data_IF_073888254960
#
_entry.id   IF_073888254960
#
_cell.length_a   1.000
_cell.length_b   1.000
_cell.length_c   1.000
_cell.angle_alpha   90.00
_cell.angle_beta   90.00
_cell.angle_gamma   90.00
#
_symmetry.space_group_name_H-M   'P 1'
#
loop_
_entity.id
_entity.type
_entity.pdbx_description
1 polymer ?
#
# COMPACT_ATOMS: atom_id res chain seq x y z
N UNK A 1 20.64 11.30 6.34
CA UNK A 1 19.03 11.54 6.56
C UNK A 1 18.49 10.40 5.06
N UNK A 2 18.02 9.33 5.19
CA UNK A 2 17.32 8.13 4.08
C UNK A 2 16.14 9.04 4.10
N UNK A 3 15.54 8.80 3.15
CA UNK A 3 14.16 8.79 2.65
C UNK A 3 13.66 7.69 2.35
N UNK A 4 12.94 7.40 3.08
CA UNK A 4 11.63 6.24 2.29
C UNK A 4 10.38 6.21 2.68
N UNK A 5 9.88 5.04 1.36
CA UNK A 5 8.39 5.62 1.20
C UNK A 5 7.87 4.43 1.82
N UNK A 6 6.65 4.57 2.52
CA UNK A 6 5.46 3.77 3.23
C UNK A 6 4.43 3.90 2.43
N UNK A 7 2.86 2.84 2.41
CA UNK A 7 2.12 2.83 2.17
C UNK A 7 1.32 3.13 3.03
N UNK A 8 0.50 3.48 2.48
CA UNK A 8 -0.77 4.62 3.02
C UNK A 8 -2.28 4.07 2.46
N UNK A 9 -3.11 3.76 3.03
CA UNK A 9 -4.41 3.38 2.64
C UNK A 9 -5.52 4.98 3.45
N UNK A 10 -6.01 5.10 2.95
CA UNK A 10 -7.59 6.13 3.22
C UNK A 10 -8.52 5.30 3.32
N UNK A 11 -8.57 4.72 4.49
CA UNK A 11 -9.74 4.11 4.90
C UNK A 11 -11.31 4.41 4.52
N UNK A 12 -11.51 5.38 4.41
CA UNK A 12 -12.65 6.43 3.95
C UNK A 12 -13.39 5.98 3.01
N UNK A 13 -12.52 6.52 1.79
CA UNK A 13 -12.14 5.94 0.22
C UNK A 13 -12.44 4.69 -0.14
N UNK A 14 -11.48 3.76 0.54
CA UNK A 14 -11.38 2.49 0.47
C UNK A 14 -12.70 1.33 0.46
N UNK A 15 -12.79 1.06 -0.50
CA UNK A 15 -14.24 -0.14 -0.89
C UNK A 15 -13.73 -1.91 -0.57
N UNK A 16 -12.13 -1.89 -0.20
CA UNK A 16 -12.17 -3.45 -0.14
C UNK A 16 -12.12 -4.19 -1.55
N UNK A 17 -11.91 -3.70 -2.42
CA UNK A 17 -11.61 -4.20 -3.60
C UNK A 17 -10.27 -5.31 -3.34
N UNK A 18 -9.20 -5.39 -3.02
CA UNK A 18 -8.13 -6.58 -3.01
C UNK A 18 -7.16 -6.27 -3.97
N UNK A 19 -7.32 -5.82 -4.84
CA UNK A 19 -6.57 -5.56 -6.18
C UNK A 19 -4.67 -5.00 -5.26
N UNK A 20 -4.48 -4.41 -4.57
CA UNK A 20 -3.37 -3.93 -3.79
C UNK A 20 -2.65 -5.19 -2.56
N UNK A 21 -3.39 -5.70 -1.96
CA UNK A 21 -2.88 -7.27 -1.59
C UNK A 21 -2.57 -7.94 -2.67
N UNK A 22 -3.04 -8.24 -3.96
CA UNK A 22 -2.68 -8.93 -4.95
C UNK A 22 -1.02 -8.65 -5.70
N UNK A 23 -1.27 -7.11 -5.91
CA UNK A 23 -0.32 -6.58 -6.16
C UNK A 23 1.23 -6.59 -4.95
N UNK A 24 1.38 -6.42 -3.99
CA UNK A 24 2.06 -6.06 -2.76
C UNK A 24 1.66 -7.02 -1.54
N UNK A 25 1.67 -8.46 -1.85
CA UNK A 25 1.26 -9.20 -0.59
C UNK A 25 2.04 -9.24 0.55
N UNK A 26 3.56 -8.79 0.32
CA UNK A 26 4.64 -8.78 1.03
C UNK A 26 4.44 -7.63 2.30
N UNK A 27 3.42 -6.57 2.05
CA UNK A 27 3.25 -5.00 2.63
C UNK A 27 1.65 -5.07 3.08
N UNK A 28 0.82 -5.69 1.94
CA UNK A 28 -0.54 -5.45 2.42
C UNK A 28 -1.13 -6.83 2.60
N UNK A 29 -1.66 -7.17 3.96
CA UNK A 29 -2.85 -8.27 4.03
C UNK A 29 -4.24 -7.92 3.94
N UNK A 30 -4.99 -8.85 3.58
CA UNK A 30 -6.98 -8.46 3.51
C UNK A 30 -7.14 -9.23 5.43
N UNK A 31 -7.79 -8.08 5.66
CA UNK A 31 -8.85 -8.66 7.06
C UNK A 31 -10.04 -9.52 6.39
N UNK A 32 -10.54 -10.04 7.40
CA UNK A 32 -12.01 -10.65 7.41
C UNK A 32 -12.80 -10.10 5.92
N UNK A 33 -13.39 -8.91 6.32
CA UNK A 33 -13.64 -8.35 5.23
C UNK A 33 -13.39 -7.61 4.00
N UNK A 34 -11.76 -8.08 3.23
CA UNK A 34 -11.35 -7.64 2.56
C UNK A 34 -10.65 -6.22 2.22
N UNK A 35 -10.65 -5.29 3.56
CA UNK A 35 -10.08 -4.14 3.74
C UNK A 35 -8.47 -4.41 3.95
N UNK A 36 -7.83 -3.80 3.52
CA UNK A 36 -6.38 -3.92 3.30
C UNK A 36 -5.80 -3.58 4.86
N UNK A 37 -4.79 -4.61 5.51
CA UNK A 37 -4.34 -4.54 6.66
C UNK A 37 -2.40 -3.87 6.24
N UNK A 38 -1.75 -2.99 6.65
CA UNK A 38 -0.53 -2.40 6.41
C UNK A 38 0.32 -3.04 7.03
N UNK A 39 1.49 -3.49 6.66
CA UNK A 39 2.58 -3.54 7.49
C UNK A 39 3.62 -2.25 7.72
N UNK A 40 3.53 -1.94 9.09
CA UNK A 40 4.32 -1.28 9.58
C UNK A 40 5.98 -1.47 9.53
N UNK A 41 6.13 -1.02 7.75
CA UNK A 41 7.76 -0.99 7.41
C UNK A 41 7.62 0.00 5.95
N UNK A 42 8.77 -0.25 5.71
CA UNK A 42 9.56 1.11 4.82
C UNK A 42 8.93 0.02 3.81
N UNK A 43 8.87 0.86 2.39
CA UNK A 43 8.48 -0.53 1.05
C UNK A 43 10.09 -0.48 0.86
N UNK A 44 10.43 -1.80 0.10
CA UNK A 44 11.79 -2.08 0.21
C UNK A 44 12.11 -1.82 -1.07
N UNK A 45 13.71 -1.99 -1.58
CA UNK A 45 13.88 -1.05 -2.98
C UNK A 45 13.22 -2.31 -4.24
N UNK A 46 13.16 -3.65 -3.83
CA UNK A 46 12.56 -4.46 -4.70
C UNK A 46 11.11 -4.90 -5.52
N UNK A 47 10.47 -4.22 -3.51
CA UNK A 47 8.60 -3.84 -4.15
C UNK A 47 8.36 -2.85 -4.28
N UNK A 48 9.49 -1.43 -4.91
CA UNK A 48 9.06 -0.38 -5.46
C UNK A 48 8.15 0.26 -6.73
N UNK A 49 8.63 -1.18 -7.10
CA UNK A 49 7.93 -0.88 -8.65
C UNK A 49 6.34 -1.61 -8.58
N UNK A 50 6.18 -2.70 -7.52
CA UNK A 50 4.74 -3.53 -7.47
C UNK A 50 3.80 -2.34 -6.38
N UNK A 51 4.78 -1.38 -5.36
CA UNK A 51 3.73 0.03 -5.14
C UNK A 51 3.80 0.68 -5.45
N UNK A 52 4.41 1.08 -6.32
CA UNK A 52 3.38 2.39 -7.79
C UNK A 52 2.66 1.74 -8.36
N UNK A 53 2.63 0.11 -8.87
CA UNK A 53 1.84 -0.05 -9.96
C UNK A 53 0.56 -0.58 -8.91
N UNK A 54 0.57 -1.09 -7.50
CA UNK A 54 -1.01 -0.67 -6.65
C UNK A 54 -1.43 0.45 -6.41
N UNK A 55 -0.72 1.36 -6.21
CA UNK A 55 -1.32 2.74 -6.32
C UNK A 55 -1.99 3.02 -7.26
N UNK A 56 -1.51 3.07 -8.60
CA UNK A 56 -1.56 2.90 -9.85
C UNK A 56 -3.43 2.73 -10.35
N UNK A 57 -3.01 1.38 -9.69
CA UNK A 57 -4.32 0.19 -9.92
C UNK A 57 -5.59 0.53 -9.08
N UNK A 58 -5.48 1.06 -8.11
CA UNK A 58 -5.95 1.47 -7.17
C UNK A 58 -7.42 2.01 -7.67
N UNK A 59 -8.88 1.48 -7.39
CA UNK A 59 -9.87 2.21 -8.71
C UNK A 59 -10.50 3.31 -7.73
N UNK A 60 -10.40 3.26 -6.22
CA UNK A 60 -10.77 4.23 -5.38
C UNK A 60 -9.42 5.23 -5.28
N UNK A 61 -9.02 5.29 -5.42
CA UNK A 61 -7.15 6.30 -6.01
C UNK A 61 -7.61 6.42 -3.73
N UNK A 62 -7.45 5.04 -2.98
CA UNK A 62 -7.29 5.03 -2.00
C UNK A 62 -6.00 4.82 -1.50
N UNK A 63 -5.10 4.69 -2.10
CA UNK A 63 -3.47 3.94 -1.86
C UNK A 63 -2.56 5.22 -1.89
N UNK A 64 -1.77 5.19 -1.58
CA UNK A 64 -0.65 6.25 -2.25
C UNK A 64 0.65 6.00 -0.97
N UNK A 65 1.93 6.07 -1.65
CA UNK A 65 3.18 6.30 -0.94
C UNK A 65 3.24 7.66 -0.68
N UNK A 66 3.83 7.61 0.63
CA UNK A 66 3.78 8.33 1.57
C UNK A 66 5.48 8.68 1.81
N UNK A 67 6.18 9.60 1.93
CA UNK A 67 7.58 9.83 2.44
C UNK A 67 7.71 10.15 3.55
N UNK A 68 8.54 9.31 4.65
CA UNK A 68 9.09 9.82 5.57
C UNK A 68 10.75 9.87 5.63
N UNK A 69 10.41 10.94 6.54
CA UNK A 69 12.02 10.90 7.05
C UNK A 69 11.84 9.95 8.15
N UNK A 70 13.60 9.46 7.82
CA UNK A 70 13.79 9.04 9.12
C UNK A 70 14.92 9.42 9.36
#
# INVERSE_FOLDING_TARGET
MAVTERLKVDMIACDGHGVCAELVPELIGLDEWGYPILANAPVPQELHKHARKAVTLCPKLALSLARTRT
#
